data_IF_602606936641
#
_entry.id   IF_602606936641
#
_cell.length_a   1.000
_cell.length_b   1.000
_cell.length_c   1.000
_cell.angle_alpha   90.00
_cell.angle_beta   90.00
_cell.angle_gamma   90.00
#
_symmetry.space_group_name_H-M   'P 1'
#
loop_
_entity.id
_entity.type
_entity.pdbx_description
1 polymer ?
#
# COMPACT_ATOMS: atom_id res chain seq x y z
N UNK A 1 -7.76 18.86 11.78
CA UNK A 1 -8.03 18.31 11.10
C UNK A 1 -7.27 17.29 10.31
N UNK A 2 -7.60 15.65 10.41
CA UNK A 2 -7.36 15.40 9.46
C UNK A 2 -7.02 14.78 8.08
N UNK A 3 -6.57 14.85 7.15
CA UNK A 3 -6.64 14.44 5.91
C UNK A 3 -6.60 13.03 6.09
N UNK A 4 -7.97 12.12 5.37
CA UNK A 4 -7.85 11.00 5.47
C UNK A 4 -7.90 10.87 4.08
N UNK A 5 -6.43 10.18 3.54
CA UNK A 5 -6.01 9.67 2.34
C UNK A 5 -6.82 8.65 1.76
N UNK A 6 -7.80 8.79 1.36
CA UNK A 6 -8.74 7.75 0.69
C UNK A 6 -7.53 7.28 -0.77
N UNK A 7 -7.49 6.20 -0.64
CA UNK A 7 -6.69 5.23 -2.11
C UNK A 7 -7.84 4.39 -2.48
N UNK A 8 -8.05 4.39 -3.94
CA UNK A 8 -9.13 3.47 -4.79
C UNK A 8 -8.24 3.23 -5.90
N UNK A 9 -8.79 2.15 -6.42
CA UNK A 9 -8.45 1.37 -6.90
C UNK A 9 -7.83 1.85 -8.55
N UNK A 10 -6.52 1.68 -9.17
CA UNK A 10 -6.31 2.91 -10.36
C UNK A 10 -5.39 3.85 -10.08
N UNK A 11 -5.52 4.30 -9.07
CA UNK A 11 -4.72 5.82 -8.31
C UNK A 11 -3.17 5.22 -8.39
N UNK A 12 -2.30 6.34 -8.59
CA UNK A 12 -1.16 6.20 -8.51
C UNK A 12 -0.90 6.71 -7.37
N UNK A 13 0.45 5.54 -6.34
CA UNK A 13 0.82 5.99 -5.27
C UNK A 13 2.49 6.30 -5.32
N UNK A 14 2.79 6.31 -4.50
CA UNK A 14 4.44 6.36 -4.06
C UNK A 14 4.66 5.85 -2.27
N UNK A 15 6.45 5.59 -2.38
CA UNK A 15 6.62 5.49 -0.86
C UNK A 15 6.74 7.26 -0.48
N UNK A 16 6.26 7.23 0.59
CA UNK A 16 6.27 8.49 1.40
C UNK A 16 7.49 8.77 1.58
N UNK A 17 8.47 7.55 2.21
CA UNK A 17 9.67 7.97 2.60
C UNK A 17 10.47 8.72 0.98
N UNK A 18 11.67 9.49 1.36
CA UNK A 18 12.49 9.95 0.69
C UNK A 18 13.62 8.93 0.09
N UNK A 19 13.43 8.38 -1.16
CA UNK A 19 14.31 6.91 -1.34
C UNK A 19 15.07 7.10 -2.15
N UNK A 20 16.05 6.84 -3.29
CA UNK A 20 16.18 6.69 -4.62
C UNK A 20 15.77 5.88 -5.03
N UNK A 21 15.34 6.03 -6.33
CA UNK A 21 14.29 4.87 -6.98
C UNK A 21 13.24 4.57 -6.68
N UNK A 22 12.63 5.17 -5.66
CA UNK A 22 11.35 4.65 -5.52
C UNK A 22 10.13 4.80 -6.65
N UNK A 23 9.75 3.44 -6.21
CA UNK A 23 8.68 2.91 -7.28
C UNK A 23 7.53 3.81 -7.11
N UNK A 24 6.66 3.97 -8.29
CA UNK A 24 5.74 4.93 -8.64
C UNK A 24 4.41 3.37 -8.75
N UNK A 25 3.78 3.06 -7.92
CA UNK A 25 2.96 1.78 -8.10
C UNK A 25 1.10 2.19 -8.15
N UNK A 26 0.61 1.35 -8.80
CA UNK A 26 -1.07 1.25 -8.86
C UNK A 26 -1.91 1.00 -7.89
N UNK A 27 -2.63 1.35 -7.37
CA UNK A 27 -3.32 0.86 -6.15
C UNK A 27 -4.34 -0.23 -6.92
N UNK A 28 -4.82 -1.80 -6.37
CA UNK A 28 -4.97 -2.54 -7.01
C UNK A 28 -6.49 -2.07 -6.04
N UNK A 29 -6.43 -2.78 -4.29
CA UNK A 29 -7.27 -3.05 -3.54
C UNK A 29 -6.84 -2.15 -2.45
N UNK A 30 -7.91 -2.57 -1.53
CA UNK A 30 -7.52 -2.58 -0.34
C UNK A 30 -7.68 -3.76 0.60
N UNK A 31 -6.85 -4.39 1.29
CA UNK A 31 -6.60 -5.48 1.83
C UNK A 31 -7.12 -5.42 3.48
N UNK A 32 -7.72 -6.27 3.67
CA UNK A 32 -7.58 -6.60 5.41
C UNK A 32 -7.55 -7.80 6.10
N UNK A 33 -6.97 -8.38 6.74
CA UNK A 33 -6.42 -9.28 7.20
C UNK A 33 -7.05 -9.59 8.47
N UNK A 34 -7.54 -10.36 9.21
CA UNK A 34 -8.08 -10.71 10.57
C UNK A 34 -7.08 -11.60 10.82
N UNK A 35 -6.48 -11.46 11.87
CA UNK A 35 -5.78 -12.58 12.85
C UNK A 35 -6.63 -13.09 14.47
N UNK A 36 -6.61 -14.30 14.68
CA UNK A 36 -7.19 -14.92 15.99
C UNK A 36 -5.83 -15.10 16.59
N UNK A 37 -5.35 -14.58 17.76
CA UNK A 37 -4.54 -14.82 18.32
C UNK A 37 -4.93 -15.22 19.99
N UNK A 38 -5.08 -16.15 19.91
CA UNK A 38 -5.78 -17.09 21.33
C UNK A 38 -6.89 -15.93 22.01
N UNK A 39 -6.93 -15.18 22.95
CA UNK A 39 -7.76 -14.28 23.32
C UNK A 39 -7.73 -12.55 22.48
N UNK A 40 -7.11 -12.84 21.52
CA UNK A 40 -7.39 -11.37 21.17
C UNK A 40 -7.56 -11.78 19.44
N UNK A 41 -8.07 -10.58 18.79
CA UNK A 41 -8.69 -10.69 17.51
C UNK A 41 -7.56 -9.31 16.61
N UNK A 42 -6.92 -9.73 16.03
CA UNK A 42 -5.98 -8.15 15.76
C UNK A 42 -6.27 -8.20 14.12
N UNK A 43 -6.89 -6.79 13.46
CA UNK A 43 -6.46 -6.56 11.87
C UNK A 43 -5.69 -5.98 11.43
N UNK A 44 -5.54 -6.12 10.07
CA UNK A 44 -4.39 -5.61 9.50
C UNK A 44 -4.80 -5.14 8.32
N UNK A 45 -4.47 -3.82 7.90
CA UNK A 45 -5.65 -3.22 6.98
C UNK A 45 -4.05 -2.55 5.82
N UNK A 46 -4.34 -3.09 4.86
CA UNK A 46 -3.27 -2.51 3.61
C UNK A 46 -3.76 -2.08 2.61
N UNK A 47 -2.77 -1.63 1.79
CA UNK A 47 -3.09 -0.83 0.23
C UNK A 47 -2.76 -2.03 -0.43
N UNK A 48 -3.36 -2.66 -1.40
CA UNK A 48 -2.43 -3.71 -2.23
C UNK A 48 -1.84 -2.86 -3.50
N UNK A 49 -0.77 -2.98 -3.95
CA UNK A 49 -0.13 -2.05 -4.97
C UNK A 49 0.47 -2.98 -5.71
N UNK A 50 0.79 -2.63 -7.32
CA UNK A 50 1.83 -3.16 -7.79
C UNK A 50 2.00 -2.36 -8.69
N UNK A 51 3.46 -2.61 -8.99
CA UNK A 51 4.42 -1.96 -9.58
C UNK A 51 5.21 -3.08 -10.50
N UNK A 52 6.46 -1.93 -11.91
CA UNK A 52 7.04 -2.46 -12.28
C UNK A 52 8.51 -2.61 -11.88
N UNK A 53 9.45 -2.92 -11.35
CA UNK A 53 10.82 -3.39 -11.39
C UNK A 53 11.60 -2.56 -12.36
N UNK A 54 13.06 -1.92 -12.42
CA UNK A 54 13.76 -1.68 -13.66
C UNK A 54 13.99 -2.87 -14.78
N UNK A 55 14.02 -3.96 -13.77
CA UNK A 55 13.62 -5.06 -14.97
C UNK A 55 12.87 -5.26 -15.84
N UNK A 56 11.67 -4.79 -15.32
CA UNK A 56 10.54 -5.27 -16.07
C UNK A 56 9.57 -6.13 -15.39
N UNK A 57 9.94 -6.78 -14.21
CA UNK A 57 9.06 -8.01 -13.23
C UNK A 57 8.04 -7.01 -12.53
N UNK A 58 6.82 -7.38 -12.64
CA UNK A 58 5.87 -7.05 -12.23
C UNK A 58 6.20 -7.56 -10.67
N UNK A 59 6.17 -6.57 -9.13
CA UNK A 59 5.80 -7.17 -8.00
C UNK A 59 4.18 -6.25 -7.53
N UNK A 60 4.38 -7.05 -6.24
CA UNK A 60 2.58 -6.58 -5.47
C UNK A 60 3.01 -6.86 -4.48
N UNK A 61 2.60 -6.10 -3.34
CA UNK A 61 2.88 -5.86 -1.96
C UNK A 61 2.23 -4.84 -1.38
N UNK A 62 1.33 -5.30 -0.24
CA UNK A 62 0.44 -4.86 0.62
C UNK A 62 1.30 -3.57 1.61
N UNK A 63 0.76 -2.36 1.65
CA UNK A 63 1.58 -1.46 1.91
C UNK A 63 0.69 -0.75 3.43
N UNK A 64 1.14 0.17 4.37
CA UNK A 64 0.43 0.53 5.28
C UNK A 64 0.29 1.64 4.66
N UNK A 65 -0.77 2.46 5.07
CA UNK A 65 -1.49 3.58 4.20
C UNK A 65 -0.45 4.72 4.80
N UNK A 66 -0.24 4.27 5.90
CA UNK A 66 0.82 5.85 6.02
C UNK A 66 2.50 5.92 5.60
N UNK A 67 2.40 4.52 4.67
CA UNK A 67 3.49 4.70 3.64
C UNK A 67 3.55 5.55 2.42
N UNK A 68 2.13 5.76 2.22
CA UNK A 68 2.06 5.80 0.68
C UNK A 68 1.51 7.51 0.77
N UNK A 69 1.86 7.56 -0.54
CA UNK A 69 1.02 9.58 -0.65
C UNK A 69 0.90 8.82 -2.31
N UNK A 70 -0.26 9.52 -2.36
CA UNK A 70 -0.99 9.94 -4.30
C UNK A 70 0.10 10.70 -5.09
N UNK A 71 0.32 10.55 -6.08
CA UNK A 71 1.15 11.21 -7.30
C UNK A 71 0.09 12.29 -8.07
#
# INVERSE_FOLDING_TARGET
MEDKMMFFPGDLVTLRQELPNKPVMVVVRKESTIFRDENKTNSLKGIRCRWFTTANELQEAVWNTKDLIKI
#
